data_IF_081433695655
#
_entry.id   IF_081433695655
#
_cell.length_a   1.000
_cell.length_b   1.000
_cell.length_c   1.000
_cell.angle_alpha   90.00
_cell.angle_beta   90.00
_cell.angle_gamma   90.00
#
_symmetry.space_group_name_H-M   'P 1'
#
loop_
_entity.id
_entity.type
_entity.pdbx_description
1 polymer ?
#
# COMPACT_ATOMS: atom_id res chain seq x y z
N UNK A 1 7.65 -13.45 19.77
CA UNK A 1 8.81 -12.75 20.23
C UNK A 1 8.28 -11.41 19.78
N UNK A 2 8.70 -10.91 20.83
CA UNK A 2 8.32 -8.89 20.67
C UNK A 2 9.18 -8.52 19.63
N UNK A 3 8.48 -7.80 18.53
CA UNK A 3 9.14 -7.15 17.36
C UNK A 3 9.20 -6.13 18.49
N UNK A 4 10.48 -5.17 18.00
CA UNK A 4 10.91 -4.32 18.66
C UNK A 4 10.12 -3.04 17.88
N UNK A 5 9.62 -2.07 18.86
CA UNK A 5 8.30 -0.85 18.33
C UNK A 5 9.53 0.08 17.98
N UNK A 6 8.61 0.55 16.48
CA UNK A 6 9.34 1.64 15.93
C UNK A 6 8.58 2.71 16.45
N UNK A 7 9.62 4.02 16.76
CA UNK A 7 9.25 5.11 17.41
C UNK A 7 9.59 6.14 16.21
N UNK A 8 8.02 6.80 16.17
CA UNK A 8 8.24 8.45 15.82
C UNK A 8 9.27 8.82 16.01
N UNK A 9 9.84 10.27 14.95
CA UNK A 9 10.44 11.07 14.42
C UNK A 9 10.23 12.00 15.75
N UNK A 10 10.83 12.47 16.97
CA UNK A 10 10.67 14.21 17.53
C UNK A 10 10.34 14.89 16.89
N UNK A 11 9.58 15.59 17.71
CA UNK A 11 9.37 17.27 16.99
C UNK A 11 10.20 18.01 16.32
N UNK A 12 11.10 17.69 16.82
CA UNK A 12 12.42 18.87 16.17
C UNK A 12 12.71 18.17 14.49
N UNK A 13 12.99 16.81 14.53
CA UNK A 13 13.22 15.75 13.79
C UNK A 13 11.90 16.10 12.74
N UNK A 14 10.56 15.89 13.35
CA UNK A 14 9.42 16.30 12.06
C UNK A 14 9.64 17.61 11.82
N UNK A 15 9.20 18.17 12.54
CA UNK A 15 9.58 19.76 12.16
C UNK A 15 10.92 20.25 10.92
N UNK A 16 12.32 19.65 10.21
CA UNK A 16 12.53 20.08 9.39
C UNK A 16 12.30 18.94 8.44
N UNK A 17 11.01 17.93 8.23
CA UNK A 17 10.23 17.91 7.06
C UNK A 17 9.35 18.02 6.27
N UNK A 18 9.92 18.50 5.16
CA UNK A 18 8.56 19.02 4.38
C UNK A 18 7.76 18.11 3.63
N UNK A 19 6.52 18.28 4.14
CA UNK A 19 5.12 17.53 3.45
C UNK A 19 5.50 17.37 2.50
N UNK A 20 5.54 18.11 1.34
CA UNK A 20 5.53 18.77 -0.09
C UNK A 20 6.13 17.34 -1.19
N UNK A 21 7.12 16.99 -0.17
CA UNK A 21 8.24 16.00 -0.82
C UNK A 21 7.69 14.73 -1.13
N UNK A 22 6.74 14.57 -0.02
CA UNK A 22 6.13 13.03 -0.22
C UNK A 22 5.20 13.03 -1.62
N UNK A 23 4.99 11.88 -2.46
CA UNK A 23 3.48 12.00 -3.55
C UNK A 23 2.45 11.72 -2.38
N UNK A 24 1.51 12.65 -2.75
CA UNK A 24 0.43 12.57 -2.68
C UNK A 24 -0.23 11.29 -2.57
N UNK A 25 -0.68 10.55 -1.46
CA UNK A 25 -1.52 9.29 -1.22
C UNK A 25 -1.75 8.80 -2.97
N UNK A 26 -2.40 7.54 -3.36
CA UNK A 26 -2.84 7.39 -4.53
C UNK A 26 -3.58 8.31 -5.14
N UNK A 27 -3.12 9.18 -6.11
CA UNK A 27 -4.51 10.30 -5.90
C UNK A 27 -4.30 9.84 -7.81
N UNK A 28 -5.43 9.42 -8.92
CA UNK A 28 -5.60 9.67 -10.15
C UNK A 28 -5.14 10.90 -10.89
N UNK A 29 -4.50 11.14 -11.35
CA UNK A 29 -4.29 12.08 -12.61
C UNK A 29 -5.83 11.99 -13.42
N UNK A 30 -5.65 13.14 -13.74
CA UNK A 30 -7.30 13.43 -14.78
C UNK A 30 -7.49 12.62 -15.72
N UNK A 31 -6.28 12.21 -16.51
CA UNK A 31 -6.54 11.36 -17.83
C UNK A 31 -6.84 9.99 -16.89
N UNK A 32 -6.23 9.32 -16.01
CA UNK A 32 -6.36 8.19 -15.16
C UNK A 32 -8.28 8.15 -14.43
N UNK A 33 -8.00 9.44 -13.57
CA UNK A 33 -9.81 9.26 -13.99
C UNK A 33 -10.88 9.27 -14.28
N UNK A 34 -10.56 9.74 -15.68
CA UNK A 34 -11.37 9.70 -16.75
C UNK A 34 -11.52 8.66 -17.63
N UNK A 35 -10.36 7.40 -17.70
CA UNK A 35 -9.83 6.17 -17.80
C UNK A 35 -11.09 5.39 -17.17
N UNK A 36 -10.77 5.56 -15.77
CA UNK A 36 -11.73 5.00 -14.63
C UNK A 36 -12.80 5.48 -14.46
N UNK A 37 -13.30 6.49 -15.09
CA UNK A 37 -14.78 6.19 -15.07
C UNK A 37 -15.72 5.45 -16.37
N UNK A 38 -14.53 5.48 -17.63
CA UNK A 38 -15.01 5.20 -18.72
C UNK A 38 -15.76 3.25 -18.78
N UNK A 39 -14.23 2.76 -17.55
CA UNK A 39 -14.34 1.50 -16.97
C UNK A 39 -15.86 1.32 -16.37
N UNK A 40 -15.79 2.07 -15.41
CA UNK A 40 -17.05 1.97 -14.26
C UNK A 40 -18.12 1.93 -15.37
N UNK A 41 -18.70 2.70 -16.22
CA UNK A 41 -19.28 2.94 -16.58
C UNK A 41 -20.16 1.67 -17.72
N UNK A 42 -19.07 0.45 -18.49
CA UNK A 42 -18.45 -0.46 -18.98
C UNK A 42 -18.95 -1.36 -18.21
N UNK A 43 -18.95 -1.54 -16.77
CA UNK A 43 -18.39 -2.74 -16.41
C UNK A 43 -19.73 -2.78 -15.22
N UNK A 44 -20.05 -1.89 -14.79
CA UNK A 44 -21.04 -1.21 -13.84
C UNK A 44 -22.31 -1.20 -14.04
N UNK A 45 -23.60 -1.83 -14.14
CA UNK A 45 -24.46 -1.39 -14.63
C UNK A 45 -24.90 -0.37 -13.77
N UNK A 46 -25.81 0.92 -14.54
CA UNK A 46 -26.58 2.08 -14.05
C UNK A 46 -27.31 2.17 -12.60
N UNK A 47 -28.20 0.97 -12.81
CA UNK A 47 -28.96 -0.01 -11.83
C UNK A 47 -28.66 0.04 -10.67
N UNK A 48 -27.30 -0.90 -10.41
CA UNK A 48 -26.28 -1.25 -9.72
C UNK A 48 -26.33 0.26 -8.66
N UNK A 49 -27.45 0.54 -7.46
CA UNK A 49 -27.09 0.96 -6.36
C UNK A 49 -25.68 0.97 -5.89
N UNK A 50 -24.88 1.71 -6.26
CA UNK A 50 -23.09 2.00 -5.46
C UNK A 50 -23.56 2.46 -3.97
N UNK A 51 -23.80 1.95 -3.61
CA UNK A 51 -23.50 2.04 -1.89
C UNK A 51 -22.70 1.53 -1.12
N UNK A 52 -21.41 1.77 -2.18
CA UNK A 52 -20.12 1.62 -1.12
C UNK A 52 -19.04 2.46 -2.20
N UNK A 53 -19.37 3.79 -1.89
CA UNK A 53 -18.67 4.61 -2.23
C UNK A 53 -17.29 4.95 -1.93
N UNK A 54 -16.67 3.77 -1.48
CA UNK A 54 -15.27 4.41 -0.81
C UNK A 54 -14.45 3.01 -1.33
N UNK A 55 -14.55 1.51 -2.04
CA UNK A 55 -13.90 0.56 -2.92
C UNK A 55 -13.98 1.02 -4.22
N UNK A 56 -13.38 1.86 -5.19
CA UNK A 56 -12.92 1.30 -6.37
C UNK A 56 -11.26 0.88 -6.54
N UNK A 57 -11.50 0.13 -6.15
CA UNK A 57 -9.95 -1.08 -6.77
C UNK A 57 -9.10 -0.37 -7.70
N UNK A 58 -9.01 0.83 -8.05
CA UNK A 58 -7.82 1.44 -8.98
C UNK A 58 -6.58 1.34 -8.34
N UNK A 59 -5.72 1.79 -8.96
CA UNK A 59 -4.38 2.48 -8.49
C UNK A 59 -3.85 2.79 -10.02
N UNK A 60 -2.96 4.23 -9.78
CA UNK A 60 -2.88 4.58 -10.77
C UNK A 60 -1.26 5.04 -11.25
N UNK A 61 -0.73 4.63 -11.76
CA UNK A 61 0.88 4.53 -12.07
C UNK A 61 1.34 6.61 -11.86
N UNK A 62 2.40 6.79 -11.04
CA UNK A 62 2.65 7.79 -10.90
C UNK A 62 3.21 8.92 -11.70
N UNK A 63 3.27 8.23 -13.22
CA UNK A 63 3.78 9.12 -14.55
C UNK A 63 2.19 9.19 -15.25
N UNK A 64 1.09 8.53 -14.60
CA UNK A 64 -0.16 8.88 -15.41
C UNK A 64 -0.49 8.19 -16.67
N UNK A 65 0.73 6.74 -16.62
CA UNK A 65 0.28 5.98 -17.83
C UNK A 65 -0.07 4.61 -17.94
N UNK A 66 -0.14 4.32 -16.11
CA UNK A 66 -1.09 3.18 -16.28
C UNK A 66 -2.12 3.48 -15.12
N UNK A 67 -2.90 2.44 -15.21
CA UNK A 67 -3.72 2.36 -14.27
C UNK A 67 -4.74 0.86 -14.26
N UNK A 68 -4.21 0.40 -13.12
CA UNK A 68 -4.53 -0.67 -12.18
C UNK A 68 -5.93 -0.66 -11.76
N UNK A 69 -6.68 -1.84 -12.67
CA UNK A 69 -8.38 -1.82 -12.28
C UNK A 69 -8.93 -2.94 -12.42
N UNK A 70 -9.92 -3.42 -10.61
CA UNK A 70 -10.41 -4.57 -10.71
C UNK A 70 -11.59 -5.07 -11.49
N UNK A 71 -11.48 -5.57 -12.32
CA UNK A 71 -12.95 -5.94 -12.65
C UNK A 71 -13.46 -7.42 -12.30
N UNK A 72 -14.68 -7.77 -12.09
CA UNK A 72 -14.84 -8.74 -11.44
C UNK A 72 -13.92 -9.48 -10.45
N UNK A 73 -13.20 -10.62 -10.56
CA UNK A 73 -12.55 -11.34 -9.64
C UNK A 73 -10.71 -10.97 -10.62
N UNK A 74 -10.72 -10.09 -11.24
CA UNK A 74 -9.37 -9.82 -12.01
C UNK A 74 -8.99 -9.03 -11.78
N UNK A 75 -7.68 -8.40 -11.68
CA UNK A 75 -7.05 -7.32 -11.44
C UNK A 75 -6.54 -7.21 -12.80
N UNK A 76 -7.18 -6.02 -13.76
CA UNK A 76 -6.46 -5.92 -15.21
C UNK A 76 -5.65 -4.21 -14.88
N UNK A 77 -4.79 -4.18 -15.86
CA UNK A 77 -3.61 -3.39 -15.97
C UNK A 77 -4.11 -2.93 -17.35
N UNK A 78 -4.35 -1.27 -17.63
CA UNK A 78 -4.31 -0.46 -18.64
C UNK A 78 -3.54 0.51 -18.50
N UNK A 79 -3.07 0.91 -20.17
CA UNK A 79 -2.72 1.99 -21.07
C UNK A 79 -3.54 3.36 -20.67
N UNK A 80 -3.16 3.99 -20.15
CA UNK A 80 -3.74 5.81 -20.37
C UNK A 80 -3.38 6.69 -21.27
N UNK A 81 -3.93 6.93 -22.12
CA UNK A 81 -3.53 8.00 -23.35
C UNK A 81 -4.63 8.79 -23.61
N UNK A 82 -4.33 9.90 -23.28
CA UNK A 82 -5.28 10.83 -23.82
C UNK A 82 -6.78 11.11 -22.43
N UNK A 83 -6.67 10.12 -21.27
CA UNK A 83 -8.15 9.58 -20.71
C UNK A 83 -8.77 8.40 -21.33
N UNK A 84 -7.83 7.77 -22.38
CA UNK A 84 -8.90 6.51 -22.72
C UNK A 84 -7.97 5.37 -22.09
N UNK A 85 -8.67 4.06 -21.79
CA UNK A 85 -7.83 2.85 -21.43
C UNK A 85 -7.85 2.04 -22.73
N UNK A 86 -6.95 1.77 -22.59
CA UNK A 86 -6.41 0.43 -23.53
C UNK A 86 -5.69 -0.84 -22.41
N UNK A 87 -6.91 -1.99 -22.97
CA UNK A 87 -6.67 -3.05 -22.01
C UNK A 87 -5.15 -3.68 -22.53
N UNK A 88 -4.31 -3.83 -21.63
CA UNK A 88 -2.92 -4.70 -21.75
C UNK A 88 -2.76 -5.57 -21.06
N UNK A 89 -3.17 -6.47 -19.89
CA UNK A 89 -2.94 -7.43 -19.38
C UNK A 89 -3.62 -7.79 -18.02
N UNK A 90 -4.23 -8.94 -17.58
CA UNK A 90 -4.73 -9.42 -16.86
C UNK A 90 -3.70 -9.73 -15.87
N UNK A 91 -3.21 -9.49 -14.44
CA UNK A 91 -2.80 -9.89 -13.58
C UNK A 91 -3.52 -10.72 -12.63
N UNK A 92 -2.39 -12.02 -13.03
CA UNK A 92 -3.24 -13.54 -12.89
C UNK A 92 -3.31 -13.71 -11.23
N UNK A 93 -4.00 -14.01 -10.49
CA UNK A 93 -4.60 -13.99 -8.66
C UNK A 93 -6.24 -14.35 -8.82
N UNK A 94 -6.64 -15.76 -7.83
CA UNK A 94 -7.75 -15.95 -7.50
C UNK A 94 -8.04 -15.59 -6.27
N UNK A 95 -7.90 -14.26 -5.93
CA UNK A 95 -8.69 -13.71 -5.10
C UNK A 95 -8.94 -12.18 -5.20
N UNK A 96 -9.74 -11.66 -4.39
CA UNK A 96 -10.44 -10.30 -4.21
C UNK A 96 -9.18 -9.33 -4.10
N UNK A 97 -8.77 -7.96 -4.88
CA UNK A 97 -7.71 -7.23 -4.11
C UNK A 97 -8.67 -6.33 -3.33
N UNK A 98 -8.42 -5.91 -2.28
CA UNK A 98 -8.93 -5.28 -1.50
C UNK A 98 -8.02 -3.53 -1.46
N UNK A 99 -6.58 -3.76 -1.76
CA UNK A 99 -5.78 -2.41 -1.84
C UNK A 99 -5.24 -2.42 -2.89
N UNK A 100 -4.38 -1.45 -3.58
CA UNK A 100 -3.55 -1.47 -4.53
C UNK A 100 -2.89 -0.33 -4.75
N UNK A 101 -1.50 -0.37 -4.85
CA UNK A 101 -0.28 0.92 -4.75
C UNK A 101 0.30 0.52 -5.49
N UNK A 102 1.12 1.25 -6.74
CA UNK A 102 2.09 1.42 -6.95
C UNK A 102 3.17 2.00 -6.66
N UNK A 103 4.63 1.50 -6.92
CA UNK A 103 5.82 2.31 -6.17
C UNK A 103 5.73 3.87 -6.57
N UNK A 104 6.40 4.30 -6.03
CA UNK A 104 6.68 5.94 -6.62
C UNK A 104 7.09 5.85 -8.08
N UNK A 105 7.67 4.68 -8.80
CA UNK A 105 8.89 4.21 -10.26
C UNK A 105 7.84 4.26 -10.94
N UNK A 106 6.60 3.56 -10.24
CA UNK A 106 5.13 2.99 -11.40
C UNK A 106 5.85 1.70 -12.09
N UNK A 107 7.28 1.01 -11.91
CA UNK A 107 7.76 -0.14 -11.94
C UNK A 107 7.15 -1.49 -11.26
N UNK A 108 6.49 -1.32 -9.91
CA UNK A 108 6.06 -2.45 -9.29
C UNK A 108 4.46 -1.97 -8.81
N UNK A 109 3.64 -3.03 -8.64
CA UNK A 109 2.72 -2.82 -8.06
C UNK A 109 2.02 -3.89 -6.89
N UNK A 110 1.86 -3.11 -6.11
CA UNK A 110 1.20 -3.96 -4.53
C UNK A 110 -0.39 -4.22 -4.55
N UNK A 111 -0.60 -5.43 -4.71
CA UNK A 111 -2.16 -5.66 -4.41
C UNK A 111 -2.28 -6.16 -2.95
N UNK A 112 -3.06 -5.75 -2.14
CA UNK A 112 -3.47 -6.75 -0.99
C UNK A 112 -5.03 -7.49 -1.13
N UNK A 113 -4.95 -8.25 -0.78
CA UNK A 113 -5.65 -9.59 -0.80
C UNK A 113 -6.70 -9.58 0.57
N UNK A 114 -8.09 -10.10 0.20
CA UNK A 114 -8.66 -10.49 1.62
C UNK A 114 -8.09 -11.91 2.28
N UNK A 115 -8.02 -12.02 3.37
CA UNK A 115 -7.13 -12.61 4.00
C UNK A 115 -5.71 -12.22 4.49
N UNK A 116 -4.91 -11.07 4.11
CA UNK A 116 -4.24 -10.58 4.05
C UNK A 116 -3.06 -10.98 3.54
N UNK A 117 -2.91 -11.68 2.11
CA UNK A 117 -2.14 -12.26 1.50
C UNK A 117 -2.14 -10.56 0.41
N UNK A 118 -0.60 -10.28 0.44
CA UNK A 118 -0.35 -9.34 -0.47
C UNK A 118 0.99 -9.44 -1.35
N UNK A 119 0.32 -9.36 -3.08
CA UNK A 119 1.25 -10.00 -4.20
C UNK A 119 2.01 -8.78 -4.63
N UNK A 120 3.06 -8.64 -5.00
CA UNK A 120 4.38 -7.41 -5.71
C UNK A 120 4.25 -7.99 -7.05
N UNK A 121 3.59 -7.42 -8.04
CA UNK A 121 3.89 -7.44 -9.46
C UNK A 121 4.81 -6.75 -10.03
N UNK A 122 6.05 -7.05 -10.65
CA UNK A 122 6.90 -6.60 -11.22
C UNK A 122 6.14 -6.08 -12.64
N UNK A 123 6.16 -4.99 -13.01
CA UNK A 123 4.91 -4.21 -14.32
C UNK A 123 5.83 -4.72 -15.58
N UNK A 124 6.66 -4.40 -15.28
CA UNK A 124 8.17 -4.62 -16.82
C UNK A 124 8.08 -6.02 -17.20
N UNK A 125 9.04 -7.09 -16.20
CA UNK A 125 9.19 -8.16 -16.74
C UNK A 125 7.97 -8.89 -16.61
N UNK A 126 6.36 -8.65 -15.94
CA UNK A 126 5.33 -9.06 -15.78
C UNK A 126 5.22 -10.50 -15.41
N UNK A 127 5.56 -10.49 -14.07
CA UNK A 127 6.49 -11.40 -13.51
C UNK A 127 5.67 -11.23 -11.91
N UNK A 128 4.76 -12.49 -11.02
CA UNK A 128 4.91 -12.29 -9.72
C UNK A 128 5.86 -12.28 -9.20
N UNK A 129 6.34 -10.86 -8.09
CA UNK A 129 8.18 -10.89 -8.02
C UNK A 129 7.99 -11.33 -6.67
N UNK A 130 6.79 -11.23 -5.83
CA UNK A 130 6.74 -11.54 -4.53
C UNK A 130 5.38 -12.00 -3.61
N UNK A 131 5.16 -12.58 -2.87
CA UNK A 131 3.91 -12.80 -1.78
C UNK A 131 4.28 -12.82 -0.52
N UNK A 132 3.98 -12.15 -0.03
CA UNK A 132 3.74 -11.34 1.75
C UNK A 132 2.23 -12.20 2.01
N UNK A 133 2.61 -13.01 3.54
CA UNK A 133 1.48 -13.60 3.58
C UNK A 133 1.84 -13.71 5.55
N UNK A 134 1.22 -12.43 6.00
CA UNK A 134 1.08 -12.52 7.38
C UNK A 134 0.40 -13.18 8.13
N UNK A 135 1.14 -13.94 9.05
CA UNK A 135 0.81 -14.84 9.61
C UNK A 135 -0.65 -15.04 10.32
N UNK A 136 -0.71 -16.25 10.10
CA UNK A 136 -2.23 -16.81 10.57
C UNK A 136 -1.87 -16.69 11.78
N UNK A 137 -2.85 -16.25 12.84
CA UNK A 137 -2.89 -16.67 14.08
C UNK A 137 -3.46 -18.11 14.18
N UNK A 138 -2.99 -19.03 14.80
CA UNK A 138 -4.03 -20.26 15.50
C UNK A 138 -4.82 -20.51 15.59
N UNK A 139 -5.70 -19.24 15.77
CA UNK A 139 -7.15 -19.25 15.68
C UNK A 139 -7.42 -19.12 14.14
N UNK A 140 -6.96 -19.17 13.34
CA UNK A 140 -7.39 -18.87 11.99
C UNK A 140 -7.93 -18.07 11.45
N UNK A 141 -7.91 -16.95 11.92
CA UNK A 141 -8.14 -15.53 11.46
C UNK A 141 -6.85 -14.84 11.73
N UNK A 142 -5.83 -14.26 10.50
CA UNK A 142 -5.28 -13.29 10.63
C UNK A 142 -5.59 -11.79 11.08
N UNK A 143 -5.37 -11.78 12.07
CA UNK A 143 -5.44 -10.63 13.00
C UNK A 143 -5.98 -9.06 11.87
N UNK A 144 -5.05 -9.37 10.40
CA UNK A 144 -5.02 -8.07 9.80
C UNK A 144 -6.06 -8.68 8.52
N UNK A 145 -7.05 -9.24 8.14
CA UNK A 145 -7.57 -9.71 7.40
C UNK A 145 -7.53 -8.81 5.90
N UNK A 146 -7.73 -7.26 6.02
CA UNK A 146 -7.36 -7.07 4.93
C UNK A 146 -6.61 -6.04 5.62
N UNK A 147 -5.09 -5.37 4.46
CA UNK A 147 -4.77 -4.30 4.32
C UNK A 147 -5.19 -3.32 3.54
N UNK A 148 -5.47 -1.99 4.40
CA UNK A 148 -6.53 -0.95 3.81
C UNK A 148 -5.69 0.26 3.32
N UNK A 149 -4.43 0.17 3.29
CA UNK A 149 -3.04 1.29 2.98
C UNK A 149 -2.39 0.34 2.35
N UNK A 150 -1.60 0.82 1.50
CA UNK A 150 0.06 0.09 1.12
C UNK A 150 0.45 1.48 0.30
N UNK A 151 2.13 1.22 0.94
CA UNK A 151 2.94 1.79 0.27
C UNK A 151 4.33 1.03 0.08
N UNK A 152 4.85 1.02 -0.99
CA UNK A 152 6.00 0.48 -1.26
C UNK A 152 6.81 1.52 -1.26
N UNK A 153 8.07 1.50 -0.92
CA UNK A 153 8.90 1.99 -0.98
C UNK A 153 9.42 2.26 -2.20
N UNK A 154 10.58 3.50 -2.78
CA UNK A 154 10.90 3.71 -4.54
C UNK A 154 11.93 2.40 -4.82
N UNK A 155 12.65 1.62 -4.25
CA UNK A 155 13.51 0.72 -4.55
C UNK A 155 12.31 -0.47 -4.55
N UNK A 156 11.59 -0.96 -4.06
CA UNK A 156 10.79 -2.13 -4.14
C UNK A 156 11.17 -2.71 -2.74
N UNK A 157 11.79 -2.43 -2.19
CA UNK A 157 12.16 -3.18 -0.65
C UNK A 157 11.75 -3.22 0.24
N UNK A 158 11.19 -2.29 0.91
CA UNK A 158 10.00 -2.29 1.98
C UNK A 158 9.07 -1.87 1.31
N UNK A 159 7.78 -2.69 1.94
CA UNK A 159 6.03 -2.65 2.02
C UNK A 159 5.57 -1.97 3.12
N UNK A 160 5.23 -0.59 3.46
CA UNK A 160 4.47 -0.46 4.25
C UNK A 160 2.67 -0.99 4.19
N UNK A 161 2.03 -1.40 5.30
CA UNK A 161 0.91 -1.39 5.12
C UNK A 161 0.01 -1.48 6.48
N UNK A 162 -1.21 -0.94 6.41
CA UNK A 162 -1.79 -0.11 7.45
C UNK A 162 -3.11 -1.64 7.56
N UNK A 163 -3.52 -2.38 8.97
CA UNK A 163 -4.46 -2.80 9.00
C UNK A 163 -6.13 -2.62 9.23
N UNK A 164 -6.74 -2.96 9.68
CA UNK A 164 -7.82 -2.53 10.50
C UNK A 164 -7.94 -2.68 12.15
N UNK A 165 -6.69 -3.17 12.51
CA UNK A 165 -6.56 -3.23 13.61
C UNK A 165 -5.29 -1.98 14.47
N UNK A 166 -5.30 -0.88 13.59
CA UNK A 166 -5.10 0.19 14.22
C UNK A 166 -3.38 0.17 14.02
N UNK A 167 -2.63 -0.75 13.20
CA UNK A 167 -1.22 -1.29 12.96
C UNK A 167 -0.99 -1.20 11.99
N UNK A 168 0.53 -0.36 12.03
CA UNK A 168 1.51 -0.29 10.62
C UNK A 168 2.45 -1.53 10.96
N UNK A 169 2.48 -2.01 9.70
CA UNK A 169 3.44 -3.27 9.23
C UNK A 169 4.59 -2.77 8.38
N UNK A 170 6.10 -3.46 8.67
CA UNK A 170 6.76 -3.10 7.90
C UNK A 170 7.28 -4.23 7.14
N UNK A 171 7.02 -4.58 6.30
CA UNK A 171 7.91 -6.18 5.23
C UNK A 171 8.95 -5.56 4.74
N UNK A 172 9.90 -6.57 5.34
CA UNK A 172 11.04 -6.92 3.65
C UNK A 172 10.36 -7.64 2.44
N UNK A 173 10.57 -7.28 1.43
CA UNK A 173 9.75 -7.81 0.13
C UNK A 173 10.40 -8.99 -0.17
N UNK A 174 11.46 -9.00 -0.36
CA UNK A 174 12.93 -9.47 -0.68
C UNK A 174 12.30 -10.92 0.17
N UNK A 175 12.76 -10.74 1.06
CA UNK A 175 12.65 -11.74 2.40
C UNK A 175 11.34 -12.14 3.10
N UNK A 176 10.26 -11.49 2.38
CA UNK A 176 8.65 -11.78 2.45
C UNK A 176 8.86 -11.61 4.08
N UNK A 177 9.30 -11.40 4.66
CA UNK A 177 9.20 -11.04 6.45
C UNK A 177 8.75 -9.69 6.56
N UNK A 178 7.87 -9.92 7.48
CA UNK A 178 7.62 -8.54 9.04
C UNK A 178 9.25 -8.49 9.38
N UNK A 179 9.19 -7.09 9.06
CA UNK A 179 10.83 -6.40 9.99
C UNK A 179 10.03 -5.28 11.13
N UNK A 180 8.78 -5.07 11.19
CA UNK A 180 8.72 -4.07 12.00
C UNK A 180 6.97 -3.68 12.27
N UNK A 181 6.76 -3.75 13.50
CA UNK A 181 5.15 -3.12 13.36
C UNK A 181 5.04 -2.24 14.25
N UNK A 182 3.79 -1.43 14.12
CA UNK A 182 3.77 -0.23 15.07
C UNK A 182 2.01 -0.27 15.76
N UNK A 183 2.25 -0.92 16.75
CA UNK A 183 0.55 -0.82 17.39
C UNK A 183 0.45 0.26 17.98
N UNK A 184 -0.76 1.23 17.51
CA UNK A 184 -0.92 1.83 19.17
C UNK A 184 -1.10 1.80 20.13
N UNK A 185 0.31 2.27 21.39
CA UNK A 185 -0.02 1.92 22.41
C UNK A 185 -1.60 2.40 23.22
N UNK A 186 -2.01 1.62 23.35
CA UNK A 186 -3.26 1.94 24.45
C UNK A 186 -4.11 3.54 24.69
N UNK A 187 -5.47 3.33 24.59
CA UNK A 187 -6.27 4.62 25.01
C UNK A 187 -6.86 5.42 24.10
N UNK A 188 -6.29 5.55 22.93
CA UNK A 188 -6.58 6.59 21.68
C UNK A 188 -7.51 6.18 20.69
N UNK A 189 -8.93 6.22 20.87
CA UNK A 189 -9.56 5.82 19.74
C UNK A 189 -8.96 5.94 18.06
N UNK A 190 -7.90 6.61 18.10
CA UNK A 190 -7.71 7.14 16.72
C UNK A 190 -7.03 7.12 15.38
N UNK A 191 -6.74 5.64 15.21
CA UNK A 191 -6.39 5.34 14.46
C UNK A 191 -7.35 4.87 13.22
N UNK A 192 -8.41 4.79 13.49
CA UNK A 192 -9.96 4.41 12.88
C UNK A 192 -10.03 5.64 11.71
N UNK A 193 -9.11 6.58 11.12
CA UNK A 193 -9.14 7.54 10.39
C UNK A 193 -7.24 7.28 9.80
N UNK A 194 -6.78 6.21 9.16
CA UNK A 194 -5.59 6.08 8.29
C UNK A 194 -6.10 6.73 7.20
N UNK A 195 -5.39 7.98 6.68
CA UNK A 195 -6.12 8.29 5.76
C UNK A 195 -4.77 8.30 4.34
N UNK A 196 -3.81 8.66 4.30
CA UNK A 196 -2.71 8.18 4.03
C UNK A 196 -1.18 7.29 4.47
N UNK A 197 -0.21 6.40 3.28
CA UNK A 197 0.69 5.84 4.08
C UNK A 197 1.81 6.25 2.70
N UNK A 198 2.75 6.56 3.02
CA UNK A 198 3.78 6.89 1.54
C UNK A 198 5.06 6.93 2.07
N UNK A 199 6.00 6.51 1.86
CA UNK A 199 7.83 6.51 1.38
C UNK A 199 7.85 8.17 0.83
N UNK A 200 8.94 9.06 1.27
CA UNK A 200 9.60 9.94 0.29
C UNK A 200 10.28 9.51 -0.98
N UNK A 201 10.68 9.85 -1.59
CA UNK A 201 11.32 9.61 -3.23
C UNK A 201 12.24 9.14 -2.53
N UNK A 202 13.37 9.25 -1.49
CA UNK A 202 13.95 8.21 -1.64
C UNK A 202 14.37 7.06 -0.52
N UNK A 203 12.90 7.03 -0.29
CA UNK A 203 12.41 5.78 0.56
C UNK A 203 13.50 5.75 2.33
N UNK A 204 13.49 6.94 2.64
CA UNK A 204 14.20 6.87 4.03
C UNK A 204 13.18 7.74 4.94
N UNK A 205 12.08 7.92 4.52
CA UNK A 205 10.95 8.29 5.56
C UNK A 205 9.98 7.89 5.77
N UNK A 206 8.94 7.81 6.35
CA UNK A 206 7.64 6.50 6.11
C UNK A 206 6.75 7.81 6.73
N UNK A 207 5.94 8.13 6.30
CA UNK A 207 4.49 9.07 6.68
C UNK A 207 3.45 8.50 6.92
N UNK A 208 2.89 8.54 7.85
CA UNK A 208 1.80 8.04 8.10
C UNK A 208 0.61 9.72 8.70
N UNK A 209 -0.77 9.87 7.65
CA UNK A 209 -1.31 10.87 7.88
C UNK A 209 -2.94 10.15 8.35
N UNK A 210 -3.33 10.59 9.53
CA UNK A 210 -4.69 10.05 10.02
C UNK A 210 -5.74 11.79 10.08
N UNK A 211 -6.96 10.91 10.85
CA UNK A 211 -7.86 12.69 10.72
C UNK A 211 -6.92 14.02 11.43
N UNK A 212 -6.12 14.05 12.57
CA UNK A 212 -5.53 14.82 13.23
C UNK A 212 -4.36 15.03 13.57
N UNK A 213 -3.92 13.41 13.21
CA UNK A 213 -2.25 13.48 13.25
C UNK A 213 -1.30 13.33 11.57
N UNK A 214 0.16 13.33 11.98
CA UNK A 214 0.94 13.26 10.92
C UNK A 214 1.98 12.67 11.72
N UNK A 215 2.31 11.40 11.48
CA UNK A 215 3.45 10.22 12.27
C UNK A 215 4.34 10.40 10.86
N UNK A 216 5.87 10.86 11.73
CA UNK A 216 7.21 10.52 10.54
C UNK A 216 7.56 9.42 11.04
N UNK A 217 8.16 8.37 10.61
CA UNK A 217 9.42 7.20 10.79
C UNK A 217 10.50 7.72 10.04
N UNK A 218 12.09 7.17 10.85
CA UNK A 218 12.91 7.27 10.06
C UNK A 218 13.03 5.57 9.30
N UNK A 219 12.99 5.92 7.75
CA UNK A 219 12.94 4.77 7.13
C UNK A 219 14.10 4.69 6.46
N UNK A 220 15.41 4.61 6.57
CA UNK A 220 16.61 4.82 6.28
C UNK A 220 16.98 2.82 6.12
N UNK A 221 17.26 2.19 5.16
CA UNK A 221 17.93 1.16 5.20
C UNK A 221 19.48 0.50 6.49
N UNK A 222 19.86 1.43 6.71
CA UNK A 222 20.69 1.27 8.15
C UNK A 222 19.73 1.26 9.20
N UNK A 223 18.52 1.95 9.54
CA UNK A 223 17.73 1.89 10.47
C UNK A 223 17.18 0.82 10.89
N UNK A 224 16.61 -0.13 9.65
CA UNK A 224 15.93 -0.87 9.98
C UNK A 224 16.49 -2.19 9.71
N UNK A 225 17.63 -1.93 9.13
CA UNK A 225 18.60 -2.75 8.87
C UNK A 225 19.59 -3.47 10.73
N UNK A 226 19.80 -2.39 11.25
CA UNK A 226 20.70 -2.07 12.64
C UNK A 226 19.13 -2.69 13.68
N UNK A 227 17.85 -2.45 13.47
CA UNK A 227 16.59 -3.24 13.88
C UNK A 227 16.70 -4.46 14.42
N UNK A 228 16.92 -4.76 12.35
CA UNK A 228 16.70 -6.51 12.11
C UNK A 228 17.74 -7.41 13.31
N UNK A 229 18.63 -6.68 12.93
CA UNK A 229 20.00 -7.18 13.62
C UNK A 229 19.96 -7.81 14.76
N UNK A 230 19.19 -6.50 15.54
CA UNK A 230 19.17 -6.13 17.49
C UNK A 230 17.21 -7.25 17.73
N UNK A 231 16.95 -8.03 16.68
CA UNK A 231 15.78 -8.50 16.83
C UNK A 231 15.83 -9.93 17.01
N UNK A 232 17.02 -10.76 16.32
CA UNK A 232 17.46 -11.79 15.80
C UNK A 232 17.46 -12.36 17.10
N UNK A 233 17.18 -14.03 17.49
CA UNK A 233 17.66 -14.63 18.88
C UNK A 233 18.89 -14.65 18.58
N UNK A 234 19.52 -14.09 19.97
CA UNK A 234 20.53 -14.62 20.29
C UNK A 234 20.98 -16.43 20.46
#
# INVERSE_FOLDING_TARGET
>A
MAGKELKPLTIEEAAQVNLRDFPPGPMLSPAQSACSQTLLEKYISPDMQVTYTSFLYNAGSPDGKLLAFKVGLQLNLYNVIGGKCAFMRTLPYDSLPTSLSFNSRGNLLAAGYYGGEIVIWDIEHRKKQHVIRPSVTPSGITEDASARLLALSPDGRFLATSSDRRTIRLWDVVNESLIGQLESTQEEQDFDELKAISFDPLGRKLVVVGRDRVIIWDASPESWARRALAAAPR
#
